data_IF_010138692537
#
_entry.id   IF_010138692537
#
_cell.length_a   1.000
_cell.length_b   1.000
_cell.length_c   1.000
_cell.angle_alpha   90.00
_cell.angle_beta   90.00
_cell.angle_gamma   90.00
#
_symmetry.space_group_name_H-M   'P 1'
#
loop_
_entity.id
_entity.type
_entity.pdbx_description
1 polymer ?
#
# COMPACT_ATOMS: atom_id res chain seq x y z
N UNK A 1 -2.72 -6.84 29.23
CA UNK A 1 -3.42 -6.00 28.41
C UNK A 1 -3.53 -6.19 26.82
N UNK A 2 -2.79 -7.66 26.42
CA UNK A 2 -3.10 -7.87 24.94
C UNK A 2 -4.31 -8.22 24.00
N UNK A 3 -5.19 -8.08 24.52
CA UNK A 3 -6.72 -7.87 24.11
C UNK A 3 -6.75 -6.64 22.85
N UNK A 4 -6.33 -5.52 23.68
CA UNK A 4 -6.80 -4.43 22.58
C UNK A 4 -5.47 -4.12 21.51
N UNK A 5 -4.73 -4.83 21.54
CA UNK A 5 -3.61 -4.65 20.24
C UNK A 5 -4.39 -5.60 19.53
N UNK A 6 -4.67 -6.65 19.47
CA UNK A 6 -5.48 -7.71 18.29
C UNK A 6 -6.50 -7.20 17.69
N UNK A 7 -7.79 -6.69 18.34
CA UNK A 7 -9.14 -5.62 17.94
C UNK A 7 -8.50 -4.58 16.83
N UNK A 8 -7.54 -3.73 17.53
CA UNK A 8 -6.95 -2.49 16.71
C UNK A 8 -6.10 -2.75 15.21
N UNK A 9 -5.51 -4.11 15.45
CA UNK A 9 -4.55 -5.07 14.14
C UNK A 9 -5.57 -5.60 13.46
N UNK A 10 -6.77 -6.22 13.54
CA UNK A 10 -8.12 -6.60 13.13
C UNK A 10 -8.66 -5.56 12.62
N UNK A 11 -8.97 -4.55 13.20
CA UNK A 11 -9.76 -3.27 12.27
C UNK A 11 -8.68 -2.46 11.46
N UNK A 12 -7.48 -2.29 11.85
CA UNK A 12 -6.88 -1.94 11.05
C UNK A 12 -6.69 -2.66 9.37
N UNK A 13 -6.22 -4.19 9.72
CA UNK A 13 -6.49 -5.14 8.72
C UNK A 13 -7.89 -5.14 8.24
N UNK A 14 -8.88 -4.65 8.87
CA UNK A 14 -10.26 -4.80 7.66
C UNK A 14 -9.94 -3.60 7.14
N UNK A 15 -9.64 -2.09 7.41
CA UNK A 15 -9.65 -1.10 7.27
C UNK A 15 -8.45 -1.22 6.04
N UNK A 16 -6.94 -1.83 6.09
CA UNK A 16 -5.98 -1.80 5.22
C UNK A 16 -6.35 -2.47 4.45
N UNK A 17 -6.20 -3.87 4.81
CA UNK A 17 -7.00 -5.07 3.60
C UNK A 17 -7.56 -4.42 2.37
N UNK A 18 -8.74 -3.99 2.47
CA UNK A 18 -9.76 -3.73 1.61
C UNK A 18 -9.54 -1.71 1.35
N UNK A 19 -8.73 -1.29 1.92
CA UNK A 19 -8.55 0.24 1.83
C UNK A 19 -7.39 1.12 1.07
N UNK A 20 -6.12 0.67 1.32
CA UNK A 20 -5.32 0.94 0.72
C UNK A 20 -5.42 1.87 -0.36
N UNK A 21 -5.67 0.90 -1.76
CA UNK A 21 -5.94 0.38 -2.72
C UNK A 21 -7.29 0.72 -3.91
N UNK A 22 -8.57 0.75 -2.66
CA UNK A 22 -9.85 1.69 -3.09
C UNK A 22 -9.90 2.78 -2.78
N UNK A 23 -8.88 3.34 -1.46
CA UNK A 23 -8.50 4.60 -0.65
C UNK A 23 -8.21 5.95 -2.19
N UNK A 24 -7.44 5.23 -3.17
CA UNK A 24 -6.79 5.97 -3.94
C UNK A 24 -7.69 6.26 -5.32
N UNK A 25 -8.63 5.54 -5.62
CA UNK A 25 -9.88 5.47 -6.39
C UNK A 25 -10.45 6.04 -6.60
N UNK A 26 -11.00 6.23 -5.12
CA UNK A 26 -12.19 7.52 -4.84
C UNK A 26 -11.87 8.63 -4.03
N UNK A 27 -11.52 9.10 -4.78
CA UNK A 27 -10.75 10.63 -4.27
C UNK A 27 -11.98 11.49 -3.12
N UNK A 28 -13.16 11.07 -3.12
CA UNK A 28 -14.00 11.96 -2.57
C UNK A 28 -13.78 10.84 -1.33
N UNK A 29 -13.50 9.73 -1.07
CA UNK A 29 -13.69 9.14 0.41
C UNK A 29 -11.84 9.57 0.65
N UNK A 30 -11.18 9.31 0.24
CA UNK A 30 -9.78 9.52 0.13
C UNK A 30 -9.95 10.75 1.32
N UNK A 31 -10.12 11.94 0.84
CA UNK A 31 -10.62 13.19 1.45
C UNK A 31 -11.03 13.45 2.84
N UNK A 32 -12.64 12.49 2.50
CA UNK A 32 -13.05 12.10 3.64
C UNK A 32 -12.16 11.33 4.76
N UNK A 33 -11.84 10.63 4.32
CA UNK A 33 -10.62 9.62 5.06
C UNK A 33 -9.62 10.62 5.86
N UNK A 34 -9.22 11.96 5.53
CA UNK A 34 -8.25 12.80 6.18
C UNK A 34 -8.61 13.72 6.80
N UNK A 35 -10.15 13.77 6.57
CA UNK A 35 -10.76 14.99 7.75
C UNK A 35 -11.65 13.78 8.87
N UNK A 36 -11.99 12.45 8.71
CA UNK A 36 -12.65 11.84 9.69
C UNK A 36 -11.21 10.67 10.19
N UNK A 37 -10.04 10.99 9.85
CA UNK A 37 -9.34 9.81 10.97
C UNK A 37 -9.45 9.59 11.91
N UNK A 38 -9.41 10.66 12.94
CA UNK A 38 -9.34 11.25 14.45
C UNK A 38 -10.56 10.26 14.89
N UNK A 39 -11.60 10.80 14.26
CA UNK A 39 -12.84 9.86 14.94
C UNK A 39 -12.92 7.84 14.57
N UNK A 40 -12.13 7.94 13.18
CA UNK A 40 -11.36 6.41 12.61
C UNK A 40 -11.11 5.74 14.08
N UNK A 41 -9.57 6.16 14.37
CA UNK A 41 -9.21 5.95 15.20
C UNK A 41 -9.69 6.08 17.30
N UNK A 42 -10.88 6.76 17.06
CA UNK A 42 -11.53 6.42 18.09
C UNK A 42 -12.82 5.42 18.22
N UNK A 43 -12.92 4.76 16.84
CA UNK A 43 -14.18 3.93 16.10
C UNK A 43 -15.27 4.35 16.79
N UNK A 44 -15.26 5.84 16.20
CA UNK A 44 -16.74 6.04 16.36
C UNK A 44 -17.79 5.20 15.56
N UNK A 45 -19.12 4.51 16.24
CA UNK A 45 -19.57 4.09 15.10
C UNK A 45 -20.09 4.35 13.61
N UNK A 46 -20.51 5.49 13.70
CA UNK A 46 -21.07 6.29 12.82
C UNK A 46 -20.51 6.13 11.39
N UNK A 47 -18.81 6.79 11.83
CA UNK A 47 -17.43 6.88 10.89
C UNK A 47 -17.25 5.65 10.77
N UNK A 48 -17.46 4.84 11.13
CA UNK A 48 -16.93 3.04 10.82
C UNK A 48 -17.71 2.22 10.46
N UNK A 49 -19.02 2.96 10.06
CA UNK A 49 -20.23 2.01 9.58
C UNK A 49 -19.99 2.82 8.35
N UNK A 50 -20.04 4.36 7.96
CA UNK A 50 -19.66 4.55 6.55
C UNK A 50 -18.31 4.10 5.97
N UNK A 51 -17.11 4.13 6.44
CA UNK A 51 -16.14 3.67 6.51
C UNK A 51 -15.99 2.03 5.57
N UNK A 52 -16.76 1.64 6.44
CA UNK A 52 -16.67 0.14 6.12
C UNK A 52 -17.80 -0.37 4.93
N UNK A 53 -18.70 0.33 4.80
CA UNK A 53 -19.70 0.16 3.87
C UNK A 53 -19.25 1.21 2.27
N UNK A 54 -18.52 2.46 2.25
CA UNK A 54 -17.93 2.33 1.51
C UNK A 54 -16.89 1.56 0.75
N UNK A 55 -15.90 1.18 1.17
CA UNK A 55 -15.14 0.59 1.19
C UNK A 55 -15.61 -1.18 0.38
N UNK A 56 -16.73 -1.47 1.35
CA UNK A 56 -17.40 -2.59 0.69
C UNK A 56 -17.75 -2.36 -0.86
N UNK A 57 -18.48 -1.31 -0.99
CA UNK A 57 -18.71 -0.72 -2.46
C UNK A 57 -17.87 -0.19 -3.48
N UNK A 58 -16.88 0.38 -3.06
CA UNK A 58 -15.77 0.68 -3.86
C UNK A 58 -14.91 -0.97 -4.51
N UNK A 59 -15.44 -1.48 -3.72
CA UNK A 59 -14.52 -3.43 -4.09
C UNK A 59 -15.45 -3.97 -4.93
N UNK A 60 -17.03 -3.91 -4.48
CA UNK A 60 -17.79 -4.50 -5.51
C UNK A 60 -17.76 -4.21 -6.91
N UNK A 61 -17.96 -3.07 -6.92
CA UNK A 61 -17.72 -1.98 -7.98
C UNK A 61 -16.21 -2.46 -9.24
N UNK A 62 -15.30 -2.73 -8.29
CA UNK A 62 -13.99 -3.07 -9.40
C UNK A 62 -14.46 -4.57 -9.54
N UNK A 63 -14.36 -5.14 -8.28
CA UNK A 63 -15.04 -6.92 -8.80
C UNK A 63 -15.76 -7.09 -9.49
N UNK A 64 -17.12 -6.38 -9.72
CA UNK A 64 -18.02 -6.31 -11.02
C UNK A 64 -17.48 -6.13 -12.08
N UNK A 65 -16.68 -5.10 -12.36
CA UNK A 65 -15.96 -4.76 -13.45
C UNK A 65 -14.90 -5.49 -14.24
N UNK A 66 -14.15 -6.48 -13.17
CA UNK A 66 -12.79 -7.68 -13.62
C UNK A 66 -12.98 -8.66 -13.06
N UNK A 67 -14.27 -9.53 -12.97
CA UNK A 67 -14.77 -10.47 -12.13
C UNK A 67 -13.28 -11.77 -12.19
N UNK A 68 -12.60 -11.76 -13.58
CA UNK A 68 -11.60 -12.85 -13.97
C UNK A 68 -10.48 -12.05 -13.29
N UNK A 69 -10.19 -11.13 -12.76
CA UNK A 69 -8.74 -10.31 -12.49
C UNK A 69 -7.57 -10.25 -13.41
N UNK A 70 -8.42 -9.80 -14.82
CA UNK A 70 -7.74 -9.41 -16.05
C UNK A 70 -7.00 -8.32 -16.37
N UNK A 71 -7.20 -6.94 -15.52
CA UNK A 71 -6.78 -5.83 -15.45
C UNK A 71 -7.07 -4.69 -14.13
N UNK A 72 -8.01 -3.99 -13.93
CA UNK A 72 -8.44 -2.83 -13.37
C UNK A 72 -8.31 -3.50 -11.91
N UNK A 73 -8.93 -5.11 -11.50
CA UNK A 73 -9.23 -5.90 -9.74
C UNK A 73 -7.63 -5.53 -9.71
N UNK A 74 -6.34 -5.87 -10.87
CA UNK A 74 -4.95 -6.26 -10.31
C UNK A 74 -4.88 -4.93 -9.30
N UNK A 75 -5.50 -3.82 -9.58
CA UNK A 75 -4.97 -2.26 -8.80
C UNK A 75 -5.42 -2.47 -7.66
N UNK A 76 -6.43 -3.37 -6.84
CA UNK A 76 -6.82 -3.57 -5.44
C UNK A 76 -5.43 -4.10 -4.75
N UNK A 77 -4.54 -4.63 -5.52
CA UNK A 77 -2.98 -4.85 -4.60
C UNK A 77 -1.53 -3.76 -4.98
N UNK A 78 -2.43 -2.62 -4.97
CA UNK A 78 -1.03 -1.43 -4.74
C UNK A 78 -0.46 -1.91 -3.48
N UNK A 79 0.84 -1.83 -3.25
CA UNK A 79 1.38 -1.80 -2.20
C UNK A 79 2.09 -3.53 -2.11
N UNK A 80 0.96 -4.07 -2.50
CA UNK A 80 1.24 -5.67 -2.21
C UNK A 80 2.85 -6.15 -2.68
N UNK A 81 3.52 -6.13 -3.90
CA UNK A 81 4.54 -6.65 -4.24
C UNK A 81 5.42 -6.36 -3.45
N UNK A 82 5.37 -5.08 -2.98
CA UNK A 82 6.82 -4.47 -2.09
C UNK A 82 6.07 -5.38 -0.53
N UNK A 83 5.05 -4.88 -0.09
CA UNK A 83 4.65 -5.56 1.11
C UNK A 83 5.09 -7.22 0.80
N UNK A 84 4.33 -8.26 0.21
CA UNK A 84 5.22 -9.23 0.33
C UNK A 84 6.37 -9.77 0.33
N UNK A 85 7.43 -8.55 -0.43
CA UNK A 85 8.53 -8.83 -0.16
C UNK A 85 9.22 -8.76 1.55
N UNK A 86 8.47 -7.67 1.49
CA UNK A 86 8.71 -7.52 3.12
C UNK A 86 8.57 -8.30 4.26
N UNK A 87 7.52 -9.25 4.03
CA UNK A 87 6.91 -10.10 4.76
C UNK A 87 7.47 -11.48 4.85
N UNK A 88 7.95 -11.67 3.67
CA UNK A 88 8.49 -12.81 3.45
C UNK A 88 10.07 -12.82 3.57
N UNK A 89 10.78 -11.55 3.49
CA UNK A 89 11.91 -11.77 4.21
C UNK A 89 11.89 -11.56 5.93
N UNK A 90 11.27 -10.93 6.40
CA UNK A 90 10.94 -10.74 8.00
C UNK A 90 10.70 -11.94 8.95
N UNK A 91 10.03 -13.42 7.93
CA UNK A 91 9.59 -14.39 8.59
C UNK A 91 7.88 -13.48 8.72
N UNK A 92 6.85 -15.06 8.89
CA UNK A 92 5.70 -15.14 9.51
C UNK A 92 5.61 -14.84 10.40
N UNK A 93 4.79 -13.28 11.12
CA UNK A 93 4.61 -13.07 12.37
C UNK A 93 5.15 -11.91 12.68
N UNK A 94 6.41 -11.65 12.01
CA UNK A 94 6.91 -10.38 12.61
C UNK A 94 6.39 -9.02 11.78
N UNK A 95 5.87 -8.88 10.67
CA UNK A 95 4.71 -7.75 10.18
C UNK A 95 3.83 -8.49 10.02
N UNK A 96 2.78 -7.43 10.85
CA UNK A 96 1.28 -7.70 10.16
C UNK A 96 1.34 -7.59 8.65
N UNK A 97 0.21 -7.55 7.97
CA UNK A 97 -0.22 -7.89 6.57
C UNK A 97 -0.26 -6.65 6.26
N UNK A 98 -0.97 -5.94 7.05
CA UNK A 98 -1.32 -4.51 6.83
C UNK A 98 -0.22 -3.42 7.40
N UNK A 99 1.00 -3.71 7.79
CA UNK A 99 1.60 -2.88 7.50
C UNK A 99 2.73 -2.77 6.55
N UNK A 100 2.89 -4.03 6.56
CA UNK A 100 3.97 -3.99 4.98
C UNK A 100 3.16 -4.03 3.87
N UNK A 101 1.70 -3.97 3.77
CA UNK A 101 1.06 -3.15 2.23
C UNK A 101 1.03 -1.81 2.79
N UNK A 102 1.54 -1.06 4.22
CA UNK A 102 1.82 0.24 4.16
C UNK A 102 2.59 0.60 3.62
N UNK A 103 4.04 0.18 4.37
CA UNK A 103 5.13 0.55 3.72
C UNK A 103 4.88 0.17 1.92
N UNK A 104 4.67 -0.95 1.71
CA UNK A 104 4.92 -1.05 0.23
C UNK A 104 4.08 -0.04 -0.29
N UNK A 105 3.17 0.47 0.03
CA UNK A 105 1.92 1.52 -0.67
C UNK A 105 2.80 2.88 -0.61
N UNK A 106 3.65 3.39 0.32
CA UNK A 106 4.74 4.06 0.96
C UNK A 106 5.72 4.16 -0.60
N UNK A 107 6.62 2.80 -0.54
CA UNK A 107 7.11 2.51 -2.10
C UNK A 107 6.79 3.08 -3.19
N UNK A 108 5.37 2.30 -3.49
CA UNK A 108 4.89 2.46 -5.05
C UNK A 108 4.71 3.74 -4.87
N UNK A 109 3.80 4.52 -3.84
CA UNK A 109 4.09 6.24 -4.31
C UNK A 109 4.93 6.92 -4.63
N UNK A 110 6.45 6.89 -3.50
CA UNK A 110 7.63 7.35 -3.88
C UNK A 110 8.43 7.01 -5.25
N UNK A 111 7.97 6.05 -5.80
CA UNK A 111 8.54 5.22 -7.06
C UNK A 111 7.84 6.05 -7.98
N UNK A 112 6.31 6.33 -7.79
CA UNK A 112 5.20 7.16 -9.05
C UNK A 112 5.45 8.32 -8.77
N UNK A 113 6.41 8.89 -7.64
CA UNK A 113 6.75 10.42 -7.73
C UNK A 113 8.34 10.76 -8.52
N UNK A 114 8.91 9.63 -8.04
CA UNK A 114 10.16 9.64 -8.24
C UNK A 114 10.26 9.86 -10.10
N UNK A 115 9.36 9.04 -11.08
CA UNK A 115 8.92 8.92 -12.55
C UNK A 115 7.83 10.26 -12.42
N UNK A 116 7.90 11.25 -12.01
CA UNK A 116 6.80 12.07 -12.29
C UNK A 116 5.51 11.68 -12.69
N UNK A 117 5.43 10.22 -12.45
CA UNK A 117 3.27 10.13 -12.20
C UNK A 117 2.96 11.41 -11.35
N UNK A 118 3.00 11.35 -10.43
CA UNK A 118 2.47 12.13 -9.11
C UNK A 118 3.25 13.21 -9.40
N UNK A 119 2.29 13.88 -8.34
CA UNK A 119 3.24 14.77 -7.71
C UNK A 119 3.82 14.90 -6.36
N UNK A 120 4.10 16.17 -5.47
CA UNK A 120 5.02 15.71 -4.40
C UNK A 120 3.81 16.00 -3.59
N UNK A 121 2.92 16.93 -3.74
CA UNK A 121 1.80 17.27 -3.12
C UNK A 121 0.88 16.16 -2.88
N UNK A 122 0.56 15.10 -3.66
CA UNK A 122 -0.67 14.20 -3.62
C UNK A 122 0.80 12.94 -3.04
N UNK A 123 1.95 13.08 -3.02
CA UNK A 123 3.00 11.75 -2.28
C UNK A 123 3.06 12.48 -0.99
N UNK A 124 3.47 13.31 -0.62
CA UNK A 124 3.00 13.82 1.30
C UNK A 124 1.35 13.76 1.78
N UNK A 125 0.19 13.90 0.92
CA UNK A 125 -0.74 13.74 1.32
C UNK A 125 -1.32 12.04 0.93
N UNK A 126 -0.21 10.80 0.86
CA UNK A 126 -0.21 9.70 0.84
C UNK A 126 0.80 9.43 2.40
N UNK A 127 1.53 9.88 2.20
CA UNK A 127 2.43 9.95 3.67
C UNK A 127 1.36 10.00 5.00
N UNK A 128 1.50 11.21 4.80
CA UNK A 128 0.25 12.02 5.99
C UNK A 128 -0.79 10.99 6.50
N UNK A 129 -1.41 10.39 5.43
CA UNK A 129 -2.72 9.61 5.47
C UNK A 129 -2.11 8.38 6.44
N UNK A 130 -1.09 7.58 6.11
CA UNK A 130 -0.53 6.66 6.46
C UNK A 130 -0.28 6.83 7.75
N UNK A 131 0.64 7.61 7.97
CA UNK A 131 1.20 8.14 9.11
C UNK A 131 -0.13 8.25 10.18
N UNK A 132 -1.14 9.45 9.88
CA UNK A 132 -1.65 9.18 10.36
C UNK A 132 -2.71 8.39 11.05
N UNK A 133 -3.18 7.20 10.75
CA UNK A 133 -3.84 5.67 10.74
C UNK A 133 -2.99 5.24 11.34
N UNK A 134 -1.63 5.63 12.30
CA UNK A 134 -0.54 5.43 12.83
C UNK A 134 -0.26 3.57 12.01
N UNK A 135 0.20 3.42 10.70
CA UNK A 135 1.01 2.86 10.18
C UNK A 135 2.57 3.32 9.53
N UNK A 136 3.78 2.40 9.54
CA UNK A 136 4.63 2.56 9.33
C UNK A 136 4.76 3.00 7.57
N UNK A 137 5.59 3.91 7.63
CA UNK A 137 5.79 3.92 6.46
C UNK A 137 7.54 3.84 5.64
N UNK A 138 7.75 3.36 6.77
CA UNK A 138 9.45 3.32 6.84
C UNK A 138 9.66 1.58 7.28
N UNK A 139 11.20 0.82 6.76
CA UNK A 139 11.57 0.07 7.20
C UNK A 139 12.23 -0.15 9.15
N UNK A 140 11.78 -0.66 9.62
CA UNK A 140 12.79 -0.33 10.92
C UNK A 140 14.42 -0.21 10.72
N UNK A 141 15.13 1.24 11.31
CA UNK A 141 16.70 0.88 11.51
C UNK A 141 17.54 0.17 11.11
N UNK A 142 16.83 -0.71 12.19
CA UNK A 142 17.62 -2.07 12.10
C UNK A 142 17.35 -3.75 11.43
N UNK A 143 16.75 -3.24 9.97
CA UNK A 143 16.36 -4.23 9.11
C UNK A 143 17.88 -4.70 8.46
N UNK A 144 17.99 -5.73 8.65
CA UNK A 144 19.07 -6.47 7.48
C UNK A 144 18.19 -6.38 6.40
N UNK A 145 17.58 -6.15 5.70
CA UNK A 145 17.02 -6.03 4.28
C UNK A 145 18.12 -5.34 3.38
N UNK A 146 18.85 -6.12 2.37
CA UNK A 146 18.98 -5.81 1.13
C UNK A 146 18.48 -5.67 -0.22
N UNK A 147 18.99 -4.49 -0.73
CA UNK A 147 18.83 -4.23 -2.06
C UNK A 147 18.32 -5.84 -2.78
N UNK A 148 19.61 -6.53 -2.65
CA UNK A 148 19.21 -7.93 -3.40
C UNK A 148 18.54 -8.71 -3.10
N UNK A 149 18.28 -8.85 -1.46
CA UNK A 149 17.25 -9.54 -1.13
C UNK A 149 15.73 -9.31 -1.52
N UNK A 150 15.54 -7.68 -1.34
CA UNK A 150 14.17 -7.40 -1.89
C UNK A 150 14.22 -8.11 -3.28
N UNK A 151 15.19 -7.38 -4.04
CA UNK A 151 14.58 -7.63 -5.64
C UNK A 151 14.64 -9.56 -5.62
N UNK A 152 15.20 -10.19 -5.50
CA UNK A 152 14.65 -11.60 -5.38
C UNK A 152 13.61 -11.89 -4.84
N UNK A 153 12.83 -11.18 -3.34
CA UNK A 153 11.35 -11.66 -3.08
C UNK A 153 10.38 -11.13 -3.51
N UNK A 154 10.63 -10.12 -4.60
CA UNK A 154 10.06 -9.27 -5.51
C UNK A 154 9.59 -10.49 -6.56
N UNK A 155 10.96 -11.17 -6.87
CA UNK A 155 11.05 -11.75 -8.24
C UNK A 155 10.32 -13.49 -7.71
N UNK A 156 10.34 -14.06 -6.49
CA UNK A 156 9.55 -14.90 -6.39
C UNK A 156 7.84 -14.89 -6.22
N UNK A 157 7.28 -13.55 -6.16
CA UNK A 157 6.00 -13.49 -5.97
C UNK A 157 5.44 -12.93 -7.36
N UNK A 158 6.26 -13.26 -8.63
CA UNK A 158 6.27 -13.48 -9.49
C UNK A 158 4.81 -14.90 -10.43
N UNK A 159 4.18 -14.31 -9.92
CA UNK A 159 2.60 -14.82 -10.84
C UNK A 159 3.20 -14.16 -12.64
N UNK A 160 4.11 -14.60 -12.79
CA UNK A 160 4.25 -13.77 -14.41
C UNK A 160 3.71 -14.40 -15.14
N UNK A 161 2.82 -13.69 -15.92
CA UNK A 161 2.79 -13.57 -17.15
C UNK A 161 4.08 -13.34 -17.65
N UNK A 162 4.73 -14.28 -18.75
CA UNK A 162 5.77 -14.13 -19.56
C UNK A 162 7.17 -13.76 -18.99
N UNK A 163 7.01 -13.97 -17.18
CA UNK A 163 8.78 -13.33 -16.95
C UNK A 163 9.38 -12.22 -16.60
N UNK A 164 8.13 -10.88 -16.79
CA UNK A 164 8.03 -9.46 -16.63
C UNK A 164 7.91 -9.41 -15.12
N UNK A 165 8.48 -8.73 -14.12
CA UNK A 165 7.86 -7.95 -13.00
C UNK A 165 6.47 -7.08 -13.38
N UNK A 166 5.64 -6.52 -13.16
CA UNK A 166 4.83 -5.89 -13.35
C UNK A 166 4.32 -5.10 -11.74
N UNK A 167 4.09 -3.66 -11.81
CA UNK A 167 3.76 -3.05 -10.35
C UNK A 167 2.72 -2.62 -10.75
N UNK A 168 1.97 -2.39 -9.19
CA UNK A 168 0.87 -1.25 -9.52
C UNK A 168 1.31 0.00 -8.88
N UNK A 169 0.96 1.34 -9.61
CA UNK A 169 1.51 2.27 -9.15
C UNK A 169 0.87 3.27 -9.56
N UNK A 170 1.19 4.73 -9.07
CA UNK A 170 0.21 6.09 -9.21
C UNK A 170 0.20 6.46 -10.33
N UNK A 171 -0.23 6.96 -11.29
CA UNK A 171 -0.40 8.01 -12.42
C UNK A 171 -1.10 8.94 -12.60
N UNK A 172 -1.00 10.25 -12.42
CA UNK A 172 -1.91 11.25 -12.76
C UNK A 172 -2.66 11.43 -11.41
N UNK A 173 -3.81 12.15 -11.30
CA UNK A 173 -4.16 12.49 -10.51
C UNK A 173 -4.99 11.18 -9.04
N UNK A 174 -5.19 11.67 -8.12
CA UNK A 174 -5.96 10.93 -7.42
C UNK A 174 -6.50 10.23 -7.51
N UNK A 175 -7.09 8.77 -7.35
CA UNK A 175 -7.67 7.99 -8.13
C UNK A 175 -7.16 7.01 -9.13
N UNK A 176 -6.19 7.07 -9.65
CA UNK A 176 -5.99 6.40 -11.14
C UNK A 176 -4.57 5.67 -11.14
N UNK A 177 -4.70 4.44 -10.55
CA UNK A 177 -3.30 3.22 -10.82
C UNK A 177 -3.85 2.56 -11.70
N UNK A 178 -1.86 1.86 -12.19
CA UNK A 178 -1.38 1.05 -13.48
C UNK A 178 -1.03 -0.16 -12.86
N UNK A 179 -1.52 -0.88 -13.48
CA UNK A 179 -0.37 -2.29 -13.58
C UNK A 179 0.36 -2.44 -14.57
N UNK A 180 1.28 -2.03 -14.78
CA UNK A 180 2.38 -1.91 -15.69
C UNK A 180 3.66 -2.89 -15.63
N UNK A 181 4.41 -2.87 -16.56
CA UNK A 181 5.95 -3.19 -16.57
C UNK A 181 6.70 -3.06 -17.32
N UNK A 182 6.54 -1.76 -17.49
CA UNK A 182 6.86 -0.66 -18.67
C UNK A 182 6.82 0.78 -17.52
N UNK A 183 8.11 0.76 -16.60
CA UNK A 183 8.32 1.40 -15.78
C UNK A 183 9.78 1.77 -15.57
N UNK A 184 10.22 2.94 -14.89
CA UNK A 184 12.31 2.73 -15.38
C UNK A 184 12.95 1.64 -13.77
N UNK A 185 13.18 1.23 -14.70
CA UNK A 185 14.03 0.11 -13.82
C UNK A 185 14.89 1.17 -12.43
N UNK A 186 15.47 2.02 -13.08
CA UNK A 186 16.46 2.82 -12.09
C UNK A 186 15.69 3.53 -11.02
N UNK A 187 14.44 3.96 -11.42
CA UNK A 187 13.28 4.29 -10.47
C UNK A 187 13.02 3.49 -9.29
N UNK A 188 12.78 2.00 -9.73
CA UNK A 188 12.56 1.04 -8.99
C UNK A 188 13.85 1.18 -7.95
N UNK A 189 15.48 0.36 -8.90
CA UNK A 189 16.60 0.67 -7.59
C UNK A 189 16.81 1.54 -6.57
N UNK A 190 16.77 2.91 -6.91
CA UNK A 190 16.47 4.12 -6.14
C UNK A 190 15.31 4.13 -5.38
N UNK A 191 14.46 3.58 -5.67
CA UNK A 191 13.03 3.46 -4.64
C UNK A 191 13.71 2.77 -3.33
N UNK A 192 14.21 1.33 -3.84
CA UNK A 192 14.25 0.11 -3.04
C UNK A 192 15.73 0.59 -2.23
N UNK A 193 16.88 1.54 -2.33
CA UNK A 193 17.80 1.71 -1.57
C UNK A 193 17.47 2.89 -0.70
N UNK A 194 16.86 3.66 -1.18
CA UNK A 194 16.05 4.42 0.16
C UNK A 194 15.52 4.19 0.82
N UNK A 195 14.79 2.78 1.06
CA UNK A 195 13.84 2.30 2.24
C UNK A 195 14.90 1.52 3.02
N UNK A 196 15.47 0.92 2.18
CA UNK A 196 16.75 -0.10 2.87
C UNK A 196 18.02 0.37 3.19
N UNK A 197 18.51 2.08 2.94
CA UNK A 197 19.72 2.45 3.41
C UNK A 197 19.18 3.18 4.60
N UNK A 198 17.83 3.98 4.60
CA UNK A 198 17.53 4.56 6.22
C UNK A 198 17.91 2.98 7.20
N UNK A 199 17.64 2.51 7.19
CA UNK A 199 17.79 0.88 7.92
C UNK A 199 19.68 1.15 8.38
N UNK A 200 20.39 1.90 7.66
CA UNK A 200 21.88 1.44 7.83
C UNK A 200 22.47 2.79 8.92
N UNK A 201 22.15 3.91 8.91
CA UNK A 201 22.43 4.94 9.53
C UNK A 201 21.78 5.49 11.12
#
# INVERSE_FOLDING_TARGET
MPFFTVELLTFLRIIHHQHTTLKIRDPEFFEWQEQNMANMLARDPSTMRYAITRSCENKAIVVKADEKEAGIRATLNLGHTFGHAIENYSGYGTWLHGEAVAIGTAMAATMSARMGWIDDELLKRIYKILEFANLPVELPLDSPMTRESFLKLMSVDKKVANGQLRLILLKGDLGNCVFTGDFDHEALLETIDEFVAECSS
#
